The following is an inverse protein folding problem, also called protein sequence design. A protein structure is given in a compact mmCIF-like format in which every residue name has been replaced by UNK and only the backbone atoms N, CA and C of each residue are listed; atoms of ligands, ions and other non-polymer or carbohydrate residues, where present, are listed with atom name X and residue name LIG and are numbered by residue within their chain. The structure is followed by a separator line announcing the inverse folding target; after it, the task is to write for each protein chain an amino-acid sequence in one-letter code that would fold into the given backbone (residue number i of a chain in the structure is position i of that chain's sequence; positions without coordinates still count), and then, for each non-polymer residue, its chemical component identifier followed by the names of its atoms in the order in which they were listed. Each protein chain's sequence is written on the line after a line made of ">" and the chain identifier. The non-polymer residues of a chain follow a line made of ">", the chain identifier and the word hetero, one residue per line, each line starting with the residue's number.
data_IF_697634301486
#
_entry.id   IF_697634301486
#
_cell.length_a   1.000
_cell.length_b   1.000
_cell.length_c   1.000
_cell.angle_alpha   90.00
_cell.angle_beta   90.00
_cell.angle_gamma   90.00
#
_symmetry.space_group_name_H-M   'P 1'
#
loop_
_entity.id
_entity.type
_entity.pdbx_description
1 polymer ?
#
# COMPACT_ATOMS: atom_id res chain seq x y z
N UNK A 1 -21.96 -29.08 33.28
CA UNK A 1 -21.68 -27.58 33.37
C UNK A 1 -20.18 -27.77 33.14
N UNK A 2 -19.56 -27.94 32.14
CA UNK A 2 -18.26 -28.10 31.63
C UNK A 2 -17.68 -26.26 31.22
N UNK A 3 -16.48 -26.31 31.59
CA UNK A 3 -15.73 -25.04 31.30
C UNK A 3 -14.59 -25.46 30.57
N UNK A 4 -14.45 -25.25 29.60
CA UNK A 4 -13.30 -25.90 28.70
C UNK A 4 -12.22 -24.48 28.77
N UNK A 5 -10.92 -24.16 29.35
CA UNK A 5 -9.99 -23.65 29.27
C UNK A 5 -9.22 -24.20 28.64
N UNK A 6 -8.79 -24.29 27.64
CA UNK A 6 -8.13 -24.74 26.92
C UNK A 6 -7.21 -23.53 26.05
N UNK A 7 -5.51 -23.36 26.69
CA UNK A 7 -4.48 -23.14 26.88
C UNK A 7 -3.37 -23.42 25.60
N UNK A 8 -3.14 -22.74 24.83
CA UNK A 8 -2.37 -23.59 23.76
C UNK A 8 -0.33 -23.18 24.39
N UNK A 9 0.09 -24.47 24.57
CA UNK A 9 1.38 -24.09 25.33
C UNK A 9 2.13 -24.76 23.67
N UNK A 10 3.14 -23.88 23.80
CA UNK A 10 4.00 -23.81 22.14
C UNK A 10 4.94 -24.92 22.95
N UNK A 11 5.09 -25.92 22.00
CA UNK A 11 6.35 -27.38 21.83
C UNK A 11 6.91 -26.71 21.11
N UNK A 12 7.78 -26.56 21.45
CA UNK A 12 9.69 -26.04 21.00
C UNK A 12 10.14 -27.40 20.14
N UNK A 13 9.54 -27.46 18.91
CA UNK A 13 10.50 -28.57 18.02
C UNK A 13 11.89 -28.17 18.09
N UNK A 14 12.77 -29.50 18.28
CA UNK A 14 13.97 -29.74 17.89
C UNK A 14 14.47 -30.07 16.61
N UNK A 15 15.34 -29.75 15.95
CA UNK A 15 16.57 -30.21 15.43
C UNK A 15 15.87 -30.75 14.10
N UNK A 16 15.92 -30.21 13.06
CA UNK A 16 16.11 -30.29 11.57
C UNK A 16 16.96 -29.66 10.69
N UNK A 17 18.19 -29.95 10.21
CA UNK A 17 19.00 -28.81 9.18
C UNK A 17 18.41 -28.96 7.78
N UNK A 18 17.41 -28.07 6.78
CA UNK A 18 17.50 -27.57 5.65
C UNK A 18 17.39 -26.52 5.88
N UNK A 19 18.72 -26.08 4.76
CA UNK A 19 18.92 -24.80 4.18
C UNK A 19 18.31 -23.33 4.77
N UNK A 20 19.45 -22.54 4.72
CA UNK A 20 19.48 -21.34 5.00
C UNK A 20 18.92 -20.50 3.76
N UNK A 21 17.24 -20.62 3.78
CA UNK A 21 16.83 -19.91 3.18
C UNK A 21 16.16 -18.94 4.46
N UNK A 22 16.14 -17.35 4.06
CA UNK A 22 15.80 -16.50 5.26
C UNK A 22 14.24 -16.47 5.38
N UNK A 23 13.78 -17.09 6.36
CA UNK A 23 12.79 -17.43 7.17
C UNK A 23 12.37 -16.07 7.72
N UNK A 24 11.67 -15.30 6.83
CA UNK A 24 10.89 -14.29 7.11
C UNK A 24 9.64 -14.33 8.42
N UNK A 25 10.00 -14.20 9.07
CA UNK A 25 8.70 -14.27 10.47
C UNK A 25 7.40 -14.15 9.91
N UNK A 26 6.85 -15.07 9.61
CA UNK A 26 5.50 -14.78 9.43
C UNK A 26 4.76 -13.60 9.60
N UNK A 27 4.71 -13.45 11.28
CA UNK A 27 4.12 -12.52 11.76
C UNK A 27 4.63 -10.79 11.46
N UNK A 28 5.75 -11.06 11.10
CA UNK A 28 6.76 -9.53 10.57
C UNK A 28 6.59 -9.29 9.22
N UNK A 29 5.57 -10.23 8.69
CA UNK A 29 5.53 -9.79 6.72
C UNK A 29 3.63 -9.39 6.85
N UNK A 30 2.90 -9.46 7.69
CA UNK A 30 1.46 -9.43 7.72
C UNK A 30 1.50 -7.81 8.19
N UNK A 31 0.95 -6.70 7.74
CA UNK A 31 0.51 -5.48 8.33
C UNK A 31 -0.07 -4.99 7.93
N UNK A 32 -1.01 -3.65 8.44
CA UNK A 32 -2.24 -3.36 7.44
C UNK A 32 -1.48 -2.21 6.52
N UNK A 33 -1.82 -1.85 6.09
CA UNK A 33 -1.70 -0.67 4.75
C UNK A 33 -2.71 0.34 4.74
N UNK A 34 -2.23 1.38 4.30
CA UNK A 34 -2.80 2.90 4.21
C UNK A 34 -2.82 3.35 2.61
N UNK A 35 -3.71 4.17 2.17
CA UNK A 35 -3.41 4.18 1.21
C UNK A 35 -4.60 5.78 0.67
N UNK A 36 -4.11 7.06 0.60
CA UNK A 36 -4.67 8.58 0.64
C UNK A 36 -5.52 8.67 -0.36
N UNK A 37 -6.52 9.11 -0.28
CA UNK A 37 -7.45 9.01 -1.54
C UNK A 37 -7.45 10.72 -1.91
N UNK A 38 -6.11 11.38 -1.62
CA UNK A 38 -6.37 12.51 -2.46
C UNK A 38 -5.24 12.88 -3.36
N UNK A 39 -3.97 12.43 -2.93
CA UNK A 39 -2.64 11.89 -3.58
C UNK A 39 -2.06 10.68 -4.05
N UNK A 40 -2.70 9.69 -3.83
CA UNK A 40 -2.72 8.07 -3.98
C UNK A 40 -1.47 7.38 -3.14
N UNK A 41 -0.97 8.13 -2.14
CA UNK A 41 0.24 7.21 -1.74
C UNK A 41 -0.09 6.04 -0.64
N UNK A 42 0.37 5.68 -0.83
CA UNK A 42 0.49 4.01 -0.42
C UNK A 42 1.65 3.80 0.66
N UNK A 43 1.20 3.00 2.23
CA UNK A 43 2.23 3.06 3.14
C UNK A 43 1.92 2.04 3.68
N UNK A 44 2.87 1.25 4.49
CA UNK A 44 2.60 0.17 5.31
C UNK A 44 2.91 1.06 6.81
N UNK A 45 1.82 0.54 7.44
CA UNK A 45 1.68 0.66 9.18
C UNK A 45 2.05 -0.20 9.86
N UNK A 46 2.63 0.48 11.35
CA UNK A 46 3.08 -0.34 12.38
C UNK A 46 1.41 -0.92 12.98
N UNK A 47 1.28 -1.56 13.86
CA UNK A 47 -0.30 -1.81 14.78
C UNK A 47 -0.27 -0.86 15.75
N UNK A 48 0.74 -0.10 16.18
CA UNK A 48 0.89 1.18 17.30
C UNK A 48 -0.07 2.02 16.72
N UNK A 49 -0.18 2.71 15.46
CA UNK A 49 -0.29 3.80 14.49
C UNK A 49 -1.60 3.89 13.88
N UNK A 50 -2.46 3.22 13.78
CA UNK A 50 -3.58 3.10 13.14
C UNK A 50 -4.57 4.35 13.19
N UNK A 51 -4.59 4.05 14.22
CA UNK A 51 -5.63 5.50 15.02
C UNK A 51 -5.07 7.13 14.21
N UNK A 52 -4.06 6.95 13.56
CA UNK A 52 -2.75 8.89 13.46
C UNK A 52 -2.00 8.36 12.18
N UNK A 53 -2.93 7.21 11.47
CA UNK A 53 -2.07 7.49 10.27
C UNK A 53 -2.74 8.71 9.38
N UNK A 54 -1.58 9.50 8.53
CA UNK A 54 -1.59 10.25 8.31
C UNK A 54 -0.78 10.37 7.10
N UNK A 55 -1.32 11.35 5.48
CA UNK A 55 -0.40 11.05 4.60
C UNK A 55 0.55 12.21 4.74
N UNK A 56 2.09 11.38 4.39
CA UNK A 56 3.00 12.26 4.33
C UNK A 56 3.14 13.68 3.27
N UNK A 57 2.35 12.82 2.28
CA UNK A 57 2.89 13.83 0.98
C UNK A 57 2.12 15.13 0.80
N UNK A 58 0.45 14.85 1.02
CA UNK A 58 -0.44 16.03 0.94
C UNK A 58 -1.54 16.66 2.15
N UNK A 59 -2.14 15.71 3.33
CA UNK A 59 -2.42 15.94 4.30
C UNK A 59 -1.75 16.38 5.90
N UNK A 60 -0.94 17.10 5.12
CA UNK A 60 0.21 17.22 6.70
C UNK A 60 0.24 19.09 7.41
N UNK A 61 -0.66 19.55 6.47
CA UNK A 61 -1.52 21.01 6.08
C UNK A 61 -2.72 21.12 6.00
N UNK A 62 -3.58 20.23 5.85
CA UNK A 62 -5.07 20.65 5.73
C UNK A 62 -5.86 21.40 6.81
N UNK A 63 -5.13 20.25 8.08
CA UNK A 63 -5.67 20.47 9.59
C UNK A 63 -5.58 21.71 10.12
N UNK A 64 -4.40 22.84 9.75
CA UNK A 64 -4.48 24.11 10.21
C UNK A 64 -5.06 25.06 10.17
N UNK A 65 -6.02 24.99 8.97
CA UNK A 65 -6.69 26.15 8.47
C UNK A 65 -8.19 25.57 8.56
N UNK A 66 -8.25 25.37 9.60
CA UNK A 66 -9.85 25.17 9.88
C UNK A 66 -10.08 25.23 12.18
N UNK A 67 -9.60 26.11 12.33
CA UNK A 67 -9.57 26.55 13.74
C UNK A 67 -11.05 27.57 13.28
N UNK A 68 -11.88 27.04 13.75
CA UNK A 68 -13.38 28.36 14.47
C UNK A 68 -12.75 29.96 14.93
N UNK A 69 -12.35 30.34 13.87
CA UNK A 69 -12.13 31.77 14.41
C UNK A 69 -13.32 31.53 15.61
N UNK A 70 -13.14 32.42 17.08
CA UNK A 70 -14.19 32.12 18.25
C UNK A 70 -14.29 33.81 17.70
N UNK A 71 -15.11 34.41 16.76
CA UNK A 71 -15.92 35.25 16.23
C UNK A 71 -17.22 35.42 17.66
N UNK A 72 -16.95 36.15 18.22
CA UNK A 72 -18.29 36.72 19.22
C UNK A 72 -19.32 37.09 17.96
N UNK A 73 -20.72 36.26 18.11
CA UNK A 73 -21.60 36.81 17.06
C UNK A 73 -22.59 37.21 17.85
N UNK A 74 -23.14 38.91 17.83
CA UNK A 74 -23.85 39.72 18.37
C UNK A 74 -25.55 39.22 17.23
N UNK A 75 -26.04 38.87 18.42
CA UNK A 75 -27.42 38.62 17.90
C UNK A 75 -28.35 39.62 17.33
N UNK A 76 -28.66 39.53 15.89
CA UNK A 76 -29.38 40.27 15.48
C UNK A 76 -30.22 39.35 14.19
N UNK A 77 -31.57 39.20 14.08
CA UNK A 77 -32.63 38.33 13.48
C UNK A 77 -32.90 38.70 12.07
N UNK A 78 -32.60 38.07 11.20
CA UNK A 78 -33.74 38.18 10.01
C UNK A 78 -33.75 37.55 8.81
N UNK A 79 -34.43 36.12 9.08
CA UNK A 79 -35.06 35.53 8.24
C UNK A 79 -34.73 34.73 6.56
N UNK A 80 -35.00 33.77 6.12
CA UNK A 80 -35.20 33.26 5.08
C UNK A 80 -34.26 33.25 4.03
N UNK A 81 -33.89 31.32 3.82
CA UNK A 81 -33.09 31.43 3.01
C UNK A 81 -32.88 29.62 3.19
N UNK A 82 -34.07 28.88 2.61
CA UNK A 82 -33.98 27.61 2.02
C UNK A 82 -32.93 26.95 1.23
N UNK A 83 -32.26 25.92 1.82
CA UNK A 83 -31.79 24.74 0.79
C UNK A 83 -30.92 23.72 1.90
N UNK A 84 -32.39 22.60 1.88
CA UNK A 84 -31.95 21.57 2.68
C UNK A 84 -31.51 20.53 1.36
N UNK A 85 -30.07 20.19 1.12
CA UNK A 85 -29.24 19.16 1.00
C UNK A 85 -29.23 18.92 2.08
N UNK A 86 -29.23 17.34 2.61
CA UNK A 86 -28.61 17.04 3.42
C UNK A 86 -28.31 15.30 2.56
N UNK A 87 -27.01 15.54 1.77
CA UNK A 87 -26.24 14.27 1.23
C UNK A 87 -24.58 14.95 0.82
N UNK A 88 -24.22 16.22 1.03
CA UNK A 88 -23.13 16.26 1.30
C UNK A 88 -21.99 15.48 2.38
N UNK A 89 -21.91 14.73 2.29
CA UNK A 89 -20.50 13.48 3.27
C UNK A 89 -19.19 14.63 2.19
N UNK A 90 -18.93 15.52 3.37
CA UNK A 90 -17.85 16.03 3.25
C UNK A 90 -16.88 14.36 3.20
N UNK A 91 -16.51 14.21 1.49
CA UNK A 91 -15.57 13.20 1.60
C UNK A 91 -14.37 13.17 2.21
N UNK A 92 -14.54 12.53 3.47
CA UNK A 92 -13.05 12.63 4.16
C UNK A 92 -11.82 12.46 3.97
N UNK A 93 -11.07 13.61 3.44
CA UNK A 93 -9.65 13.69 2.82
C UNK A 93 -8.53 12.85 4.09
N UNK A 94 -8.95 11.57 4.08
CA UNK A 94 -8.67 10.97 5.31
C UNK A 94 -7.65 9.38 4.16
N UNK A 95 -6.89 9.21 5.12
CA UNK A 95 -6.62 7.74 5.16
C UNK A 95 -6.95 6.66 4.81
N UNK A 96 -7.49 5.64 3.92
CA UNK A 96 -7.89 4.55 4.23
C UNK A 96 -6.98 3.30 4.51
N UNK A 97 -7.54 2.85 5.68
CA UNK A 97 -6.87 1.66 6.08
C UNK A 97 -7.47 0.63 5.80
N UNK A 98 -6.86 -0.47 5.38
CA UNK A 98 -6.82 -1.56 4.96
C UNK A 98 -6.38 -3.17 6.13
N UNK A 99 -6.78 -3.92 6.49
CA UNK A 99 -6.65 -4.87 7.06
C UNK A 99 -5.36 -6.02 7.17
N UNK A 100 -4.92 -6.02 7.93
CA UNK A 100 -3.29 -6.83 7.95
C UNK A 100 -3.58 -7.91 6.58
N UNK A 101 -2.36 -7.37 5.47
CA UNK A 101 -1.92 -7.95 4.30
C UNK A 101 -1.11 -8.91 4.41
N UNK A 102 -0.40 -9.45 3.69
CA UNK A 102 0.98 -9.63 3.10
C UNK A 102 1.74 -8.61 2.76
N UNK A 103 2.62 -8.22 3.09
CA UNK A 103 3.70 -7.17 2.76
C UNK A 103 5.30 -7.72 2.87
N UNK A 104 5.18 -8.97 2.85
CA UNK A 104 6.78 -9.33 2.44
C UNK A 104 6.81 -9.78 0.86
N UNK A 105 8.22 -10.09 0.56
CA UNK A 105 8.39 -10.71 -0.58
C UNK A 105 7.21 -11.66 -1.36
N UNK A 106 6.84 -10.97 -2.62
CA UNK A 106 5.44 -11.73 -3.41
C UNK A 106 5.87 -12.99 -3.99
N UNK A 107 7.52 -12.72 -4.57
CA UNK A 107 8.01 -13.66 -5.14
C UNK A 107 9.11 -14.56 -4.77
N UNK A 108 10.04 -15.94 -4.56
CA UNK A 108 11.19 -15.93 -4.50
C UNK A 108 11.85 -16.27 -6.26
N UNK A 109 12.87 -15.36 -6.14
CA UNK A 109 13.69 -15.08 -7.74
C UNK A 109 14.00 -16.14 -7.99
N UNK A 110 14.97 -17.25 -7.24
CA UNK A 110 15.17 -18.38 -7.31
C UNK A 110 14.17 -19.47 -7.83
N UNK A 111 13.27 -19.23 -7.93
CA UNK A 111 11.65 -20.26 -7.57
C UNK A 111 11.95 -19.99 -9.49
N UNK A 112 11.36 -18.68 -9.39
CA UNK A 112 11.18 -18.04 -10.56
C UNK A 112 11.78 -18.33 -11.69
N UNK A 113 13.57 -18.28 -11.35
CA UNK A 113 14.33 -18.97 -12.69
C UNK A 113 14.34 -19.95 -12.99
N UNK A 114 14.02 -21.29 -12.18
CA UNK A 114 14.20 -22.19 -12.25
C UNK A 114 12.83 -22.41 -12.74
N UNK A 115 11.65 -21.71 -12.69
CA UNK A 115 10.25 -21.86 -13.48
C UNK A 115 10.61 -21.52 -14.99
N UNK A 116 11.35 -19.93 -15.42
CA UNK A 116 11.91 -19.83 -16.51
C UNK A 116 12.81 -20.75 -17.56
N UNK A 117 13.61 -21.18 -16.46
CA UNK A 117 14.12 -22.59 -17.60
C UNK A 117 13.71 -24.00 -17.79
N UNK A 118 12.59 -24.38 -17.16
CA UNK A 118 10.82 -25.43 -17.21
C UNK A 118 10.53 -25.04 -18.62
N UNK A 119 10.03 -23.69 -18.16
CA UNK A 119 9.19 -23.20 -19.59
C UNK A 119 9.56 -23.20 -20.41
N UNK A 120 11.16 -22.93 -20.86
CA UNK A 120 11.55 -22.95 -21.84
C UNK A 120 11.80 -24.31 -22.63
N UNK A 121 12.29 -25.53 -21.78
CA UNK A 121 12.29 -26.56 -22.20
C UNK A 121 11.29 -27.78 -22.43
N UNK A 122 10.29 -26.78 -22.24
CA UNK A 122 8.80 -27.76 -22.84
C UNK A 122 8.44 -26.75 -23.54
N UNK A 123 9.31 -25.82 -24.17
CA UNK A 123 8.84 -25.02 -24.95
C UNK A 123 7.66 -23.99 -24.93
N UNK A 124 7.35 -23.57 -23.89
CA UNK A 124 6.47 -22.57 -23.24
C UNK A 124 6.95 -21.34 -23.52
N UNK A 125 7.29 -20.99 -24.88
CA UNK A 125 7.56 -19.31 -24.94
C UNK A 125 6.48 -18.23 -24.79
N UNK A 126 5.84 -18.19 -24.64
CA UNK A 126 4.36 -16.93 -24.30
C UNK A 126 4.09 -16.92 -22.72
N UNK A 127 5.41 -18.03 -22.09
CA UNK A 127 5.06 -17.66 -20.35
C UNK A 127 6.63 -16.69 -20.38
N UNK A 128 7.38 -16.83 -21.23
CA UNK A 128 8.67 -16.24 -20.90
C UNK A 128 8.63 -14.57 -20.71
N UNK A 129 7.97 -13.43 -21.42
CA UNK A 129 7.44 -12.39 -20.67
C UNK A 129 6.82 -12.09 -19.81
N UNK A 130 5.80 -12.57 -19.06
CA UNK A 130 5.43 -12.85 -17.79
C UNK A 130 6.13 -13.38 -16.67
N UNK A 131 7.38 -14.34 -16.39
CA UNK A 131 8.09 -14.41 -15.67
C UNK A 131 9.66 -13.86 -15.53
N UNK A 132 10.16 -12.72 -17.31
CA UNK A 132 10.33 -11.84 -16.95
C UNK A 132 10.38 -10.57 -15.87
N UNK A 133 8.88 -10.08 -16.18
CA UNK A 133 8.50 -9.28 -15.35
C UNK A 133 8.37 -9.50 -13.87
N UNK A 134 7.91 -10.80 -13.14
CA UNK A 134 8.05 -11.27 -11.83
C UNK A 134 8.92 -11.08 -11.49
N UNK A 135 10.09 -11.21 -12.20
CA UNK A 135 12.02 -11.77 -11.75
C UNK A 135 12.01 -10.44 -11.43
N UNK A 136 11.87 -9.40 -12.02
CA UNK A 136 11.86 -8.13 -11.98
C UNK A 136 11.30 -7.36 -11.16
N UNK A 137 9.48 -7.87 -10.75
CA UNK A 137 9.01 -7.34 -9.61
C UNK A 137 9.55 -7.65 -8.30
N UNK A 138 10.00 -9.23 -8.18
CA UNK A 138 10.74 -9.89 -7.23
C UNK A 138 11.54 -9.22 -6.21
N UNK A 139 12.49 -7.77 -6.92
CA UNK A 139 13.42 -7.16 -6.42
C UNK A 139 12.85 -6.89 -4.89
N UNK A 140 13.85 -6.80 -3.88
CA UNK A 140 13.56 -6.56 -2.44
C UNK A 140 13.24 -5.18 -2.24
N UNK A 141 14.48 -4.26 -3.28
CA UNK A 141 14.07 -3.00 -2.97
C UNK A 141 13.16 -1.79 -3.43
N UNK A 142 11.74 -2.79 -4.02
CA UNK A 142 10.77 -2.41 -4.28
C UNK A 142 9.99 -2.19 -3.04
N UNK A 143 8.83 -1.24 -3.32
CA UNK A 143 7.90 -1.42 -1.95
C UNK A 143 6.98 -2.50 -2.51
N UNK A 144 5.88 -2.71 -1.45
CA UNK A 144 4.66 -4.09 -1.53
C UNK A 144 3.67 -3.59 -2.12
N UNK A 145 3.63 -2.01 -2.88
CA UNK A 145 2.94 -1.36 -3.38
C UNK A 145 3.38 -1.07 -4.85
N UNK A 146 2.30 -0.77 -5.74
CA UNK A 146 2.78 0.26 -7.15
C UNK A 146 1.71 1.07 -7.33
N UNK A 147 1.96 2.31 -8.09
CA UNK A 147 1.25 3.15 -8.40
C UNK A 147 0.81 3.24 -10.21
N UNK A 148 -0.60 3.30 -10.31
CA UNK A 148 -0.86 3.43 -11.77
C UNK A 148 -0.42 4.50 -12.35
N UNK A 149 0.30 4.55 -13.67
CA UNK A 149 0.80 5.94 -14.61
C UNK A 149 -0.24 6.80 -14.55
N UNK A 150 -1.45 5.79 -15.11
CA UNK A 150 -2.75 6.88 -15.23
C UNK A 150 -3.28 7.50 -13.97
N UNK A 151 -3.05 7.15 -12.60
CA UNK A 151 -3.42 7.85 -11.62
C UNK A 151 -2.76 9.16 -11.59
N UNK A 152 -1.21 9.23 -11.17
CA UNK A 152 -0.09 10.03 -11.34
C UNK A 152 -0.35 10.67 -12.43
N UNK A 153 -0.62 10.39 -13.75
CA UNK A 153 -1.01 11.73 -14.16
C UNK A 153 -2.13 12.64 -14.00
N UNK A 154 -3.22 11.79 -13.81
CA UNK A 154 -4.29 12.53 -13.19
C UNK A 154 -4.05 13.57 -12.53
N UNK A 155 -3.75 12.77 -11.54
CA UNK A 155 -2.77 13.80 -10.41
C UNK A 155 -2.18 15.03 -10.65
N UNK A 156 -0.97 15.01 -11.63
CA UNK A 156 -0.35 15.80 -12.10
C UNK A 156 -0.94 16.97 -13.26
N UNK A 157 -2.09 16.60 -13.66
CA UNK A 157 -2.73 16.91 -14.66
C UNK A 157 -2.38 16.60 -15.80
N UNK A 158 -1.47 15.66 -16.40
CA UNK A 158 -0.39 15.49 -17.66
C UNK A 158 -1.43 14.26 -18.90
N UNK A 159 -1.39 13.94 -19.56
CA UNK A 159 -1.33 13.21 -20.15
C UNK A 159 -0.85 12.13 -19.74
N UNK A 160 -1.11 10.50 -19.82
CA UNK A 160 -0.13 9.38 -19.17
C UNK A 160 0.95 9.14 -20.21
N UNK A 161 1.94 9.42 -19.76
CA UNK A 161 3.11 8.73 -20.38
C UNK A 161 3.48 7.26 -20.71
N UNK A 162 3.92 6.83 -21.24
CA UNK A 162 4.41 5.17 -21.76
C UNK A 162 4.98 4.59 -20.04
N UNK A 163 4.78 3.34 -20.17
CA UNK A 163 5.53 2.79 -18.43
C UNK A 163 7.22 3.06 -19.18
N UNK A 164 6.97 2.50 -20.19
CA UNK A 164 8.63 2.19 -20.43
C UNK A 164 9.09 4.23 -19.92
N UNK A 165 8.60 4.86 -20.17
CA UNK A 165 9.20 6.16 -20.44
C UNK A 165 9.58 6.54 -18.74
N UNK A 166 8.13 6.36 -18.26
CA UNK A 166 8.10 6.71 -16.46
C UNK A 166 9.44 5.82 -16.32
N UNK A 167 9.46 4.70 -16.29
CA UNK A 167 10.73 3.62 -15.70
C UNK A 167 12.10 3.66 -16.15
N UNK A 168 12.37 4.79 -17.13
CA UNK A 168 13.65 5.08 -17.73
C UNK A 168 13.72 6.49 -17.06
N UNK A 169 12.77 7.37 -17.00
CA UNK A 169 12.75 8.55 -16.32
C UNK A 169 13.00 8.43 -14.54
N UNK A 170 12.70 7.43 -13.99
CA UNK A 170 13.00 7.01 -12.93
C UNK A 170 14.42 6.59 -12.10
N UNK A 171 15.14 5.59 -13.69
CA UNK A 171 16.26 5.17 -13.18
C UNK A 171 16.82 5.77 -13.49
N UNK A 172 17.06 7.19 -14.30
CA UNK A 172 17.59 7.99 -14.58
C UNK A 172 17.89 9.14 -13.29
N UNK A 173 17.02 9.00 -12.37
CA UNK A 173 17.14 10.02 -11.22
C UNK A 173 17.45 8.90 -9.76
N UNK A 174 17.87 7.81 -10.15
CA UNK A 174 18.61 7.14 -9.06
C UNK A 174 17.34 5.85 -8.37
N UNK A 175 15.92 5.74 -8.97
CA UNK A 175 15.32 5.13 -8.36
C UNK A 175 15.38 3.81 -8.70
N UNK A 176 14.68 2.97 -7.84
CA UNK A 176 14.46 1.47 -8.57
C UNK A 176 12.93 1.13 -8.96
N UNK A 177 13.31 0.59 -10.11
CA UNK A 177 11.83 0.52 -11.12
C UNK A 177 11.60 -1.08 -11.53
N UNK A 178 10.50 -1.93 -11.21
CA UNK A 178 10.62 -3.12 -12.06
C UNK A 178 9.32 -2.94 -13.41
#
# INVERSE_FOLDING_TARGET
>A
KGTLTGGYSNERARGGSLDEGAHVGLAESYAPTAHCLSCGHSQVLDWTRLGRATCESCCREDRKEQAPETGTRTVASSEEGKSTDPDVETEDAGMRISGPVWVGPLHDPDALRRMSSLASEWGWADLAPLLEVMIDEADPELPPYFVRTHDLSRTAGISPPSRDKVMAGLRRRGFFSG
#
